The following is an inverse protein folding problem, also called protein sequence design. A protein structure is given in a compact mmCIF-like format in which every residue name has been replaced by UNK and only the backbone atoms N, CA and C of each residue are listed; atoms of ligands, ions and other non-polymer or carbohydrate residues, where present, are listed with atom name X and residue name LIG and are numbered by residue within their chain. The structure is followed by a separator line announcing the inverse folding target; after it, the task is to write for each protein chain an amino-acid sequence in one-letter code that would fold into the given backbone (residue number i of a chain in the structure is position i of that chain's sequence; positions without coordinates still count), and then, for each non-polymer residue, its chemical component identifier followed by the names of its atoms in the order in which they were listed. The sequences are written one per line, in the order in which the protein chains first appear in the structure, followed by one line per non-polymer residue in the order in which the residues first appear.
data_IF_884300158849
#
_entry.id   IF_884300158849
#
_cell.length_a   1.000
_cell.length_b   1.000
_cell.length_c   1.000
_cell.angle_alpha   90.00
_cell.angle_beta   90.00
_cell.angle_gamma   90.00
#
_symmetry.space_group_name_H-M   'P 1'
#
loop_
_entity.id
_entity.type
_entity.pdbx_description
1 polymer ?
#
# COMPACT_ATOMS: atom_id res chain seq x y z
N UNK A 1 16.19 4.92 -17.43
CA UNK A 1 15.63 5.25 -16.23
C UNK A 1 15.35 3.91 -16.03
N UNK A 2 15.26 3.31 -14.86
CA UNK A 2 14.56 2.03 -14.34
C UNK A 2 13.24 2.22 -13.88
N UNK A 3 12.08 1.50 -14.87
CA UNK A 3 10.36 2.08 -14.07
C UNK A 3 10.65 1.57 -12.98
N UNK A 4 9.66 2.67 -12.56
CA UNK A 4 8.58 2.27 -11.11
C UNK A 4 8.35 0.63 -11.06
N UNK A 5 9.12 -0.31 -10.53
CA UNK A 5 9.15 -1.52 -10.91
C UNK A 5 7.67 -1.25 -9.42
N UNK A 6 6.76 -2.26 -9.61
CA UNK A 6 5.59 -1.65 -8.32
C UNK A 6 5.72 -2.94 -7.45
N UNK A 7 5.18 -2.69 -6.44
CA UNK A 7 5.58 -3.84 -5.71
C UNK A 7 5.24 -5.11 -5.89
N UNK A 8 5.78 -6.37 -6.15
CA UNK A 8 5.61 -7.60 -6.26
C UNK A 8 5.34 -8.28 -5.01
N UNK A 9 4.81 -9.48 -5.29
CA UNK A 9 4.50 -10.75 -3.86
C UNK A 9 6.17 -10.57 -2.90
N UNK A 10 6.93 -9.76 -3.14
CA UNK A 10 7.94 -10.47 -2.30
C UNK A 10 9.00 -8.71 -2.19
N UNK A 11 7.83 -7.86 -2.49
CA UNK A 11 8.59 -6.35 -1.90
C UNK A 11 7.47 -5.63 -1.82
N UNK A 12 7.83 -4.08 -0.85
CA UNK A 12 7.07 -3.19 -0.93
C UNK A 12 8.02 -2.32 -0.85
N UNK A 13 7.42 -1.12 -1.34
CA UNK A 13 7.91 0.01 -1.23
C UNK A 13 8.01 1.14 -0.35
N UNK A 14 8.58 1.59 -0.16
CA UNK A 14 8.05 3.07 1.24
C UNK A 14 9.07 4.33 0.76
N UNK A 15 8.41 5.39 0.93
CA UNK A 15 8.49 6.64 0.18
C UNK A 15 8.19 7.77 0.97
N UNK A 16 8.18 8.71 0.80
CA UNK A 16 7.59 10.23 1.27
C UNK A 16 7.15 10.94 -0.31
N UNK A 17 5.50 11.31 0.43
CA UNK A 17 4.64 11.70 -0.57
C UNK A 17 5.08 13.25 -0.78
N UNK A 18 4.26 14.06 -1.15
CA UNK A 18 4.25 16.05 -1.42
C UNK A 18 3.67 16.37 0.13
N UNK A 19 2.81 15.85 0.70
CA UNK A 19 2.69 15.95 2.07
C UNK A 19 3.89 16.03 2.96
N UNK A 20 4.95 15.05 2.81
CA UNK A 20 5.68 14.95 3.60
C UNK A 20 4.90 13.40 4.77
N UNK A 21 4.18 13.04 4.40
CA UNK A 21 3.44 11.52 4.84
C UNK A 21 4.59 10.67 4.55
N UNK A 22 5.07 9.67 5.38
CA UNK A 22 5.58 8.43 5.10
C UNK A 22 4.21 7.27 4.18
N UNK A 23 4.69 7.03 3.35
CA UNK A 23 3.71 6.30 2.28
C UNK A 23 4.51 4.63 2.64
N UNK A 24 3.79 3.55 2.89
CA UNK A 24 4.01 2.00 2.17
C UNK A 24 3.24 1.06 1.17
N UNK A 25 3.96 1.18 -0.05
CA UNK A 25 3.07 0.18 -0.89
C UNK A 25 3.37 -1.04 -0.73
N UNK A 26 2.48 -1.82 0.01
CA UNK A 26 2.28 -3.43 -0.33
C UNK A 26 2.07 -3.88 -1.29
N UNK A 27 2.14 -5.07 -2.20
CA UNK A 27 1.22 -5.79 -2.94
C UNK A 27 0.31 -6.36 -2.03
N UNK A 28 -0.84 -7.13 -2.41
CA UNK A 28 -2.01 -7.50 -2.12
C UNK A 28 -3.23 -8.22 -2.27
N UNK A 29 -3.90 -8.84 -2.17
CA UNK A 29 -4.87 -10.09 -2.68
C UNK A 29 -5.97 -9.42 -2.30
N UNK A 30 -7.60 -8.87 -2.80
CA UNK A 30 -8.51 -8.89 -2.26
C UNK A 30 -9.50 -9.60 -1.65
N UNK A 31 -9.39 -9.21 -0.67
CA UNK A 31 -10.11 -10.16 0.38
C UNK A 31 -11.92 -10.02 0.04
N UNK A 32 -12.31 -8.75 -0.42
CA UNK A 32 -13.49 -8.20 -0.20
C UNK A 32 -13.32 -7.08 -1.94
N UNK A 33 -15.12 -6.38 -2.22
CA UNK A 33 -14.77 -5.58 -2.81
C UNK A 33 -14.20 -4.23 -2.48
N UNK A 34 -12.98 -3.84 -3.11
CA UNK A 34 -13.08 -2.34 -2.46
C UNK A 34 -12.89 -1.63 -3.38
N UNK A 35 -12.86 -0.21 -3.61
CA UNK A 35 -13.25 0.92 -4.13
C UNK A 35 -11.34 1.38 -4.35
N UNK A 36 -11.35 1.67 -5.65
CA UNK A 36 -10.02 2.52 -5.49
C UNK A 36 -10.17 3.73 -5.99
N UNK A 37 -9.46 4.85 -5.49
CA UNK A 37 -9.64 6.44 -5.23
C UNK A 37 -8.86 6.63 -6.96
N UNK A 38 -8.15 5.79 -7.65
CA UNK A 38 -7.24 6.53 -8.93
C UNK A 38 -8.31 6.44 -9.78
N UNK A 39 -9.03 5.17 -9.92
CA UNK A 39 -9.95 4.73 -11.20
C UNK A 39 -11.77 5.07 -10.67
N UNK A 40 -11.66 5.02 -9.24
CA UNK A 40 -13.11 5.32 -8.91
C UNK A 40 -14.02 4.19 -9.02
N UNK A 41 -13.06 2.88 -9.23
CA UNK A 41 -13.41 1.30 -10.15
C UNK A 41 -13.36 0.50 -9.07
N UNK A 42 -14.17 -0.27 -8.78
CA UNK A 42 -14.15 -1.47 -7.60
C UNK A 42 -12.51 -2.64 -8.22
N UNK A 43 -12.23 -2.77 -7.42
CA UNK A 43 -11.64 -4.17 -6.92
C UNK A 43 -12.03 -5.47 -6.81
N UNK A 44 -12.05 -6.31 -8.08
CA UNK A 44 -12.69 -7.34 -7.45
C UNK A 44 -12.37 -7.69 -6.49
N UNK A 45 -13.16 -9.07 -5.76
CA UNK A 45 -12.41 -10.35 -5.11
C UNK A 45 -11.81 -11.23 -5.44
N UNK A 46 -10.16 -11.59 -5.04
CA UNK A 46 -9.41 -12.33 -5.91
C UNK A 46 -8.37 -11.00 -6.44
N UNK A 47 -8.25 -10.51 -6.77
CA UNK A 47 -7.81 -9.29 -7.66
C UNK A 47 -6.35 -9.05 -6.68
N UNK A 48 -5.70 -8.69 -7.79
CA UNK A 48 -4.09 -8.25 -7.12
C UNK A 48 -4.27 -6.57 -7.30
N UNK A 49 -3.80 -6.35 -5.80
CA UNK A 49 -3.81 -4.77 -5.77
C UNK A 49 -2.68 -4.38 -5.17
N UNK A 50 -2.38 -3.11 -5.01
CA UNK A 50 -1.36 -2.59 -4.09
C UNK A 50 -2.41 -2.18 -2.40
N UNK A 51 -1.90 -2.17 -1.66
CA UNK A 51 -2.57 -1.23 -0.26
C UNK A 51 -1.20 -0.35 0.04
N UNK A 52 -1.50 0.30 -0.07
CA UNK A 52 -0.93 2.00 0.40
C UNK A 52 -1.32 2.40 2.17
N UNK A 53 -0.41 2.45 2.41
CA UNK A 53 -0.67 3.05 4.30
C UNK A 53 0.36 4.35 4.07
N UNK A 54 -0.53 4.95 4.58
CA UNK A 54 -0.03 6.31 5.09
C UNK A 54 0.46 6.54 6.50
N UNK A 55 1.37 7.25 6.68
CA UNK A 55 1.76 7.66 8.06
C UNK A 55 1.83 9.08 7.94
N UNK A 56 0.84 9.42 8.78
CA UNK A 56 0.79 11.23 9.08
C UNK A 56 1.97 11.58 10.05
N UNK A 57 2.30 12.44 10.46
CA UNK A 57 3.09 13.19 10.73
C UNK A 57 2.70 13.41 13.01
N UNK A 58 1.40 13.67 12.29
CA UNK A 58 0.91 13.49 13.91
C UNK A 58 0.39 12.21 14.25
N UNK A 59 0.45 10.85 13.71
CA UNK A 59 0.36 9.40 13.98
C UNK A 59 -0.68 9.03 13.61
N UNK A 60 -1.45 9.69 12.81
CA UNK A 60 -2.55 9.23 12.12
C UNK A 60 -2.02 8.03 11.03
N UNK A 61 -2.89 6.85 11.37
CA UNK A 61 -2.52 5.86 9.50
C UNK A 61 -3.70 5.36 9.43
N UNK A 62 -3.72 6.02 7.72
CA UNK A 62 -4.84 4.90 6.90
C UNK A 62 -3.92 4.32 5.97
N UNK A 63 -5.40 3.58 5.30
CA UNK A 63 -4.41 2.29 4.32
C UNK A 63 -5.48 2.71 3.18
N UNK A 64 -5.04 2.70 2.09
CA UNK A 64 -5.79 2.61 0.56
C UNK A 64 -5.67 1.55 0.03
N UNK A 65 -6.62 1.32 -0.77
CA UNK A 65 -6.82 -0.05 -1.89
C UNK A 65 -6.51 0.57 -3.18
N UNK A 66 -5.51 0.36 -3.60
CA UNK A 66 -5.30 0.69 -5.45
C UNK A 66 -5.10 -0.50 -6.29
N UNK A 67 -6.12 -0.44 -7.52
CA UNK A 67 -5.23 -1.16 -8.45
C UNK A 67 -3.74 -0.96 -9.14
N UNK A 68 -2.96 -1.92 -9.17
CA UNK A 68 -1.41 -1.81 -9.48
C UNK A 68 -1.44 -0.75 -10.60
N UNK A 69 -1.98 -0.49 -11.69
CA UNK A 69 -1.42 0.71 -12.73
C UNK A 69 -2.29 1.62 -12.01
N UNK A 70 -3.46 1.80 -11.11
CA UNK A 70 -3.32 2.95 -10.54
C UNK A 70 -2.53 3.38 -9.81
N UNK A 71 -1.98 2.65 -9.05
CA UNK A 71 -0.43 2.74 -8.21
C UNK A 71 0.11 3.79 -8.77
N UNK A 72 0.66 3.93 -10.06
CA UNK A 72 1.70 4.55 -10.58
C UNK A 72 1.36 6.05 -10.28
N UNK A 73 0.12 6.52 -10.34
CA UNK A 73 0.25 7.51 -9.85
C UNK A 73 0.82 8.56 -9.25
N UNK A 74 0.36 7.62 -7.90
CA UNK A 74 1.31 7.70 -6.54
C UNK A 74 2.65 7.55 -6.26
N UNK A 75 3.33 6.88 -7.03
CA UNK A 75 4.64 5.90 -7.30
C UNK A 75 5.26 7.32 -8.04
N UNK A 76 4.77 8.26 -8.54
CA UNK A 76 5.49 9.23 -9.30
C UNK A 76 5.62 10.76 -8.23
N UNK A 77 4.74 10.55 -7.59
CA UNK A 77 4.45 11.67 -6.33
C UNK A 77 5.51 11.02 -5.07
N UNK A 78 6.23 10.16 -5.55
CA UNK A 78 6.77 9.83 -4.05
C UNK A 78 8.39 10.44 -3.99
N UNK A 79 8.64 11.12 -2.91
CA UNK A 79 10.49 11.61 -3.31
C UNK A 79 11.51 10.92 -2.94
N UNK A 80 11.40 9.40 -2.08
CA UNK A 80 12.34 8.73 -2.07
C UNK A 80 11.57 7.46 -1.67
N UNK A 81 11.95 7.02 -2.59
CA UNK A 81 11.65 5.57 -2.81
C UNK A 81 12.41 4.46 -2.31
N UNK A 82 12.59 3.54 -1.58
CA UNK A 82 12.93 2.45 -0.92
C UNK A 82 12.62 1.08 -1.44
N UNK A 83 12.74 -0.25 -1.49
CA UNK A 83 12.59 -1.33 -1.79
C UNK A 83 12.64 -1.99 -0.64
N UNK A 84 12.14 -2.37 -0.19
CA UNK A 84 11.99 -2.89 1.58
C UNK A 84 11.31 -4.83 0.97
N UNK A 85 12.20 -5.25 1.81
CA UNK A 85 11.71 -6.85 2.07
C UNK A 85 10.48 -6.96 2.92
N UNK A 86 9.35 -7.65 2.30
CA UNK A 86 8.08 -8.28 2.19
C UNK A 86 8.05 -8.56 4.05
N UNK A 87 7.17 -7.59 5.16
CA UNK A 87 7.37 -8.60 6.49
C UNK A 87 7.16 -7.45 7.69
N UNK A 88 6.91 -6.08 7.70
CA UNK A 88 7.13 -5.77 8.88
C UNK A 88 5.68 -5.37 9.29
N UNK A 89 4.68 -5.46 8.64
CA UNK A 89 3.48 -4.84 8.82
C UNK A 89 2.11 -5.36 9.57
N UNK A 90 2.68 -7.06 10.17
CA UNK A 90 1.51 -7.92 10.41
C UNK A 90 1.89 -6.85 11.94
N UNK A 91 0.74 -5.88 12.11
CA UNK A 91 0.34 -5.83 13.58
C UNK A 91 -0.01 -7.42 14.27
N UNK A 92 -0.02 -7.38 15.13
CA UNK A 92 0.36 -8.78 15.96
C UNK A 92 -0.95 -8.51 16.61
N UNK A 93 -1.76 -10.12 15.70
CA UNK A 93 -3.27 -9.65 15.84
C UNK A 93 -3.73 -10.38 17.24
N UNK A 94 -3.82 -9.34 18.24
CA UNK A 94 -3.54 -10.03 19.80
C UNK A 94 -5.04 -11.35 19.26
N UNK A 95 -4.57 -12.51 20.17
CA UNK A 95 -5.01 -13.05 20.21
C UNK A 95 -6.13 -12.95 21.53
N UNK A 96 -7.07 -13.00 21.40
CA UNK A 96 -8.39 -13.14 22.45
C UNK A 96 -7.90 -14.64 23.23
N UNK A 97 -7.33 -14.61 23.89
CA UNK A 97 -7.54 -16.35 24.66
C UNK A 97 -9.23 -16.28 24.82
N UNK A 98 -9.62 -17.48 24.50
CA UNK A 98 -10.76 -18.03 24.88
C UNK A 98 -10.57 -18.63 27.02
N UNK A 99 -11.33 -18.68 27.57
CA UNK A 99 -11.48 -18.56 28.83
C UNK A 99 -12.07 -19.88 29.02
#
# INVERSE_FOLDING_TARGET
MPSPDLPSRRQSLRGVDFDANTVVLEFSIARKLYKCPGCYDYIPVGAEHVLVRYFEPDGATFYQHWHRDCTKTIVRELREEEVVAPGLSRSPRRRRRPR
#
